data_IF_126791164530
#
_entry.id   IF_126791164530
#
_cell.length_a   1.000
_cell.length_b   1.000
_cell.length_c   1.000
_cell.angle_alpha   90.00
_cell.angle_beta   90.00
_cell.angle_gamma   90.00
#
_symmetry.space_group_name_H-M   'P 1'
#
loop_
_entity.id
_entity.type
_entity.pdbx_description
1 polymer ?
#
# COMPACT_ATOMS: atom_id res chain seq x y z
N UNK A 1 -54.81 -62.21 12.81
CA UNK A 1 -54.86 -61.47 13.70
C UNK A 1 -53.44 -61.61 14.39
N UNK A 2 -52.75 -60.33 14.17
CA UNK A 2 -52.81 -59.16 13.50
C UNK A 2 -51.83 -58.77 12.67
N UNK A 3 -51.76 -58.28 11.70
CA UNK A 3 -50.85 -57.52 10.75
C UNK A 3 -51.09 -55.97 11.09
N UNK A 4 -50.19 -55.33 11.83
CA UNK A 4 -50.60 -54.03 11.86
C UNK A 4 -49.35 -53.42 11.49
N UNK A 5 -49.50 -53.05 9.99
CA UNK A 5 -48.86 -52.45 9.54
C UNK A 5 -48.71 -50.71 9.72
N UNK A 6 -47.33 -50.82 10.04
CA UNK A 6 -46.71 -49.18 10.40
C UNK A 6 -46.75 -48.55 9.59
N UNK A 7 -47.90 -47.89 9.59
CA UNK A 7 -48.59 -46.16 8.49
C UNK A 7 -46.89 -45.66 9.33
N UNK A 8 -46.29 -45.24 7.86
CA UNK A 8 -45.30 -44.31 7.70
C UNK A 8 -45.85 -42.75 8.03
N UNK A 9 -45.20 -42.15 8.86
CA UNK A 9 -46.07 -40.62 8.69
C UNK A 9 -45.49 -40.01 7.63
N UNK A 10 -46.24 -39.14 7.01
CA UNK A 10 -46.24 -38.70 6.00
C UNK A 10 -45.18 -37.69 6.17
N UNK A 11 -44.01 -37.34 5.84
CA UNK A 11 -42.40 -36.49 5.85
C UNK A 11 -43.41 -35.51 4.89
N UNK A 12 -43.96 -34.35 5.53
CA UNK A 12 -43.94 -32.95 4.82
C UNK A 12 -42.92 -32.42 4.28
N UNK A 13 -42.16 -32.57 4.04
CA UNK A 13 -40.78 -31.34 3.49
C UNK A 13 -41.05 -31.01 2.71
N UNK A 14 -41.64 -29.65 3.26
CA UNK A 14 -42.03 -28.85 2.39
C UNK A 14 -40.82 -27.65 2.51
N UNK A 15 -39.29 -27.94 2.03
CA UNK A 15 -38.73 -27.38 2.16
C UNK A 15 -38.92 -26.00 0.87
N UNK A 16 -38.61 -24.69 1.12
CA UNK A 16 -39.13 -23.68 0.54
C UNK A 16 -37.36 -23.87 -0.18
N UNK A 17 -37.74 -23.68 -1.43
CA UNK A 17 -36.20 -23.46 -2.19
C UNK A 17 -35.35 -22.27 -1.65
N UNK A 18 -34.45 -22.07 -1.10
CA UNK A 18 -33.59 -21.11 -1.37
C UNK A 18 -33.71 -20.73 -2.60
N UNK A 19 -34.12 -19.35 -2.63
CA UNK A 19 -33.56 -18.63 -4.14
C UNK A 19 -32.15 -18.22 -4.04
N UNK A 20 -31.54 -19.21 -4.98
CA UNK A 20 -30.09 -18.76 -5.02
C UNK A 20 -29.53 -17.72 -5.64
N UNK A 21 -29.74 -16.48 -5.56
CA UNK A 21 -29.03 -15.47 -6.05
C UNK A 21 -27.93 -15.90 -6.02
N UNK A 22 -27.40 -15.44 -7.55
CA UNK A 22 -25.81 -15.60 -7.65
C UNK A 22 -25.31 -14.50 -6.65
N UNK A 23 -24.43 -14.47 -5.91
CA UNK A 23 -24.00 -13.61 -4.59
C UNK A 23 -22.87 -12.70 -6.05
N UNK A 24 -23.52 -11.67 -5.80
CA UNK A 24 -22.23 -10.46 -6.53
C UNK A 24 -21.50 -9.58 -5.10
N UNK A 25 -19.94 -10.53 -6.21
CA UNK A 25 -18.81 -10.00 -5.30
C UNK A 25 -18.49 -8.84 -5.96
N UNK A 26 -18.80 -7.70 -5.17
CA UNK A 26 -18.20 -6.17 -5.39
C UNK A 26 -17.02 -6.25 -6.19
N UNK A 27 -16.58 -5.47 -6.88
CA UNK A 27 -15.52 -5.18 -7.56
C UNK A 27 -14.78 -3.99 -6.96
N UNK A 28 -13.22 -4.30 -6.37
CA UNK A 28 -12.55 -3.44 -6.00
C UNK A 28 -12.31 -1.98 -6.46
N UNK A 29 -12.32 -0.61 -6.06
CA UNK A 29 -12.17 0.37 -6.89
C UNK A 29 -10.36 0.68 -6.57
N UNK A 30 -9.87 0.90 -7.60
CA UNK A 30 -8.12 0.93 -7.35
C UNK A 30 -7.96 2.21 -8.65
N UNK A 31 -6.45 3.14 -7.87
CA UNK A 31 -6.52 4.28 -8.22
C UNK A 31 -4.85 3.84 -9.14
N UNK A 32 -4.15 4.39 -10.20
CA UNK A 32 -3.38 4.41 -10.25
C UNK A 32 -2.43 5.79 -10.21
N UNK A 33 -1.85 6.27 -9.65
CA UNK A 33 -1.02 7.38 -9.64
C UNK A 33 0.44 7.29 -10.23
N UNK A 34 0.86 8.34 -10.84
CA UNK A 34 1.79 8.25 -12.02
C UNK A 34 2.61 9.79 -11.70
N UNK A 35 4.03 9.58 -11.33
CA UNK A 35 4.67 10.76 -11.70
C UNK A 35 6.43 9.86 -11.55
N UNK A 36 7.03 11.27 -11.31
CA UNK A 36 8.38 11.19 -10.53
C UNK A 36 8.38 10.87 -9.30
N UNK A 37 8.32 9.99 -8.76
CA UNK A 37 8.65 9.67 -6.95
C UNK A 37 10.30 9.20 -6.16
N UNK A 38 10.94 9.08 -7.21
CA UNK A 38 12.24 8.43 -7.13
C UNK A 38 13.68 9.54 -7.40
N UNK A 39 13.46 10.63 -8.44
CA UNK A 39 14.32 11.56 -8.07
C UNK A 39 15.17 11.19 -9.48
N UNK A 40 15.37 12.66 -10.24
CA UNK A 40 16.53 11.97 -11.57
C UNK A 40 17.39 11.09 -11.39
N UNK A 41 17.43 10.47 -12.66
CA UNK A 41 18.61 9.69 -13.05
C UNK A 41 18.12 8.00 -12.75
N UNK A 42 17.13 7.91 -12.23
CA UNK A 42 17.58 6.30 -12.34
C UNK A 42 16.36 5.85 -13.21
N UNK A 43 16.88 4.80 -13.63
CA UNK A 43 16.03 3.65 -14.83
C UNK A 43 14.96 2.95 -13.99
N UNK A 44 13.65 3.33 -14.71
CA UNK A 44 12.25 2.84 -14.02
C UNK A 44 11.78 1.61 -15.21
N UNK A 45 12.15 0.60 -15.31
CA UNK A 45 11.59 -0.38 -16.08
C UNK A 45 11.28 -1.11 -14.56
N UNK A 46 9.93 -0.27 -14.29
CA UNK A 46 9.07 -1.06 -13.17
C UNK A 46 7.61 -1.17 -13.16
N UNK A 47 7.29 -1.95 -13.00
CA UNK A 47 5.61 -2.43 -12.82
C UNK A 47 5.41 -1.61 -11.99
N UNK A 48 3.97 -1.42 -11.70
CA UNK A 48 2.96 -1.10 -10.66
C UNK A 48 3.34 -1.34 -9.65
N UNK A 49 3.44 -0.53 -8.48
CA UNK A 49 3.51 -1.18 -7.37
C UNK A 49 2.10 -0.84 -6.32
N UNK A 50 1.50 -1.52 -5.72
CA UNK A 50 0.55 -1.88 -5.07
C UNK A 50 0.89 -1.24 -3.49
N UNK A 51 0.00 0.12 -2.88
CA UNK A 51 0.37 0.66 -1.25
C UNK A 51 -0.69 0.73 -0.77
N UNK A 52 -0.74 0.29 0.56
CA UNK A 52 -1.92 0.62 1.47
C UNK A 52 -1.24 1.19 2.66
N UNK A 53 -2.06 1.34 3.64
CA UNK A 53 -1.84 2.33 4.48
C UNK A 53 -0.73 1.85 6.02
N UNK A 54 -0.45 0.79 5.81
CA UNK A 54 0.54 -0.28 6.16
C UNK A 54 1.80 -0.14 5.95
N UNK A 55 1.91 -0.18 4.14
CA UNK A 55 3.33 -0.47 3.91
C UNK A 55 4.00 0.29 3.42
N UNK A 56 3.25 1.66 2.99
CA UNK A 56 3.55 3.08 2.42
C UNK A 56 5.35 3.40 3.06
N UNK A 57 6.22 3.05 4.06
CA UNK A 57 7.37 3.54 4.55
C UNK A 57 7.93 2.25 3.92
N UNK A 58 7.55 0.83 4.28
CA UNK A 58 8.05 -0.39 3.47
C UNK A 58 8.59 -0.49 2.02
N UNK A 59 7.58 0.34 1.43
CA UNK A 59 7.39 0.98 -0.30
C UNK A 59 8.65 1.60 -0.42
N UNK A 60 8.39 2.81 0.35
CA UNK A 60 9.62 4.41 0.03
C UNK A 60 10.82 3.37 0.03
N UNK A 61 11.11 2.54 1.33
CA UNK A 61 12.51 2.41 1.37
C UNK A 61 13.18 1.33 0.34
N UNK A 62 12.47 0.66 -0.05
CA UNK A 62 12.65 -0.17 -1.29
C UNK A 62 12.79 0.38 -2.59
N UNK A 63 11.53 1.39 -2.95
CA UNK A 63 11.88 2.49 -4.00
C UNK A 63 13.44 3.21 -4.09
N UNK A 64 14.08 3.46 -2.90
CA UNK A 64 15.09 4.22 -2.56
C UNK A 64 14.79 5.61 -3.13
N UNK A 65 13.59 6.24 -2.57
CA UNK A 65 13.75 7.47 -2.67
C UNK A 65 14.58 8.70 -2.32
N UNK A 66 15.78 9.37 -2.91
CA UNK A 66 17.02 10.10 -2.64
C UNK A 66 15.99 11.64 -3.00
N UNK A 67 17.15 12.66 -2.63
CA UNK A 67 16.98 14.07 -2.72
C UNK A 67 18.51 14.75 -2.57
N UNK A 68 18.60 14.74 -3.93
CA UNK A 68 20.45 15.21 -3.86
C UNK A 68 20.08 16.35 -4.58
N UNK A 69 20.95 17.72 -3.75
CA UNK A 69 20.63 18.57 -4.37
C UNK A 69 21.74 19.58 -3.57
N UNK A 70 22.09 20.83 -4.49
CA UNK A 70 23.06 22.06 -3.99
C UNK A 70 21.84 23.05 -3.53
N UNK A 71 22.66 23.49 -2.10
CA UNK A 71 22.20 24.73 -1.18
C UNK A 71 22.85 26.30 -0.97
N UNK A 72 22.31 26.51 -0.76
CA UNK A 72 23.41 28.01 -0.20
C UNK A 72 23.71 28.04 1.22
N UNK A 73 25.05 27.70 1.59
CA UNK A 73 25.92 27.81 3.20
C UNK A 73 25.54 28.83 4.00
N UNK A 74 24.48 28.53 5.29
CA UNK A 74 23.79 29.52 5.81
C UNK A 74 25.17 29.11 7.18
N UNK A 75 25.50 27.34 7.73
CA UNK A 75 26.16 27.41 8.60
C UNK A 75 27.88 27.96 9.13
N UNK A 76 28.01 29.08 8.78
CA UNK A 76 29.35 29.76 8.51
C UNK A 76 30.33 28.70 8.15
N UNK A 77 31.07 28.89 7.17
CA UNK A 77 32.62 28.21 6.41
C UNK A 77 32.94 29.23 5.53
N UNK A 78 34.31 28.15 4.29
CA UNK A 78 34.62 29.36 3.44
C UNK A 78 34.01 28.70 2.53
N UNK A 79 33.38 27.45 2.22
CA UNK A 79 31.97 27.25 1.30
C UNK A 79 31.36 28.10 1.35
N UNK A 80 30.13 28.89 -0.04
CA UNK A 80 29.19 29.52 -0.52
C UNK A 80 27.87 28.40 -0.70
N UNK A 81 28.12 27.09 -1.07
CA UNK A 81 27.21 25.91 -0.79
C UNK A 81 27.64 24.89 -0.03
N UNK A 82 26.32 24.21 -0.05
CA UNK A 82 26.12 22.88 0.55
C UNK A 82 25.60 21.80 -0.44
N UNK A 83 26.34 21.01 -0.60
CA UNK A 83 25.76 19.32 -0.95
C UNK A 83 25.14 18.71 0.04
N UNK A 84 23.48 18.68 -0.21
CA UNK A 84 22.87 18.21 0.42
C UNK A 84 22.33 16.83 -0.24
N UNK A 85 22.77 15.68 0.41
CA UNK A 85 21.89 14.32 -0.05
C UNK A 85 20.96 13.26 1.17
N UNK A 86 19.90 13.06 0.87
CA UNK A 86 18.83 12.57 1.84
C UNK A 86 18.43 11.51 0.83
N UNK A 87 18.35 10.35 2.30
CA UNK A 87 17.67 8.95 1.64
C UNK A 87 16.57 8.99 2.29
N UNK A 88 15.67 9.03 1.15
CA UNK A 88 14.20 9.35 2.29
C UNK A 88 13.23 8.21 2.53
N UNK A 89 13.57 6.86 3.80
CA UNK A 89 12.97 5.74 3.94
C UNK A 89 11.69 5.68 4.40
N UNK A 90 11.27 7.12 4.40
CA UNK A 90 9.55 6.90 5.24
C UNK A 90 9.53 8.24 5.27
N UNK A 91 7.89 8.41 6.24
CA UNK A 91 7.51 9.70 5.67
C UNK A 91 8.43 10.36 7.17
N UNK A 92 9.10 9.70 8.11
CA UNK A 92 9.55 10.61 8.87
C UNK A 92 10.47 11.69 8.53
N UNK A 93 11.23 10.76 7.33
CA UNK A 93 12.69 10.95 6.77
C UNK A 93 12.79 12.75 6.30
N UNK A 94 11.37 13.48 6.24
CA UNK A 94 11.19 14.86 6.22
C UNK A 94 10.95 15.05 6.98
N UNK A 95 10.73 14.76 8.51
CA UNK A 95 10.47 15.61 9.44
C UNK A 95 12.04 16.77 10.16
N UNK A 96 12.30 17.68 10.43
CA UNK A 96 13.42 18.60 10.43
C UNK A 96 14.69 17.92 11.21
N UNK A 97 14.35 17.44 11.91
CA UNK A 97 15.37 16.54 12.91
C UNK A 97 15.72 15.70 12.01
N UNK A 98 15.18 14.62 11.32
CA UNK A 98 15.77 13.75 10.80
C UNK A 98 16.62 14.12 9.49
N UNK A 99 15.95 15.34 8.92
CA UNK A 99 16.82 15.85 7.91
C UNK A 99 18.60 17.02 8.55
N UNK A 100 17.99 16.94 9.56
CA UNK A 100 19.47 17.65 10.20
C UNK A 100 20.52 16.93 10.43
N UNK A 101 19.94 15.53 11.08
CA UNK A 101 20.63 14.38 11.26
C UNK A 101 21.56 14.00 10.07
N UNK A 102 21.21 14.29 8.74
CA UNK A 102 21.59 13.97 7.81
C UNK A 102 22.91 15.02 7.22
N UNK A 103 23.11 16.26 7.89
CA UNK A 103 23.65 17.19 7.23
C UNK A 103 24.87 17.35 8.08
N UNK A 104 26.01 17.39 7.50
CA UNK A 104 27.58 16.87 8.15
C UNK A 104 27.71 18.76 8.78
#
# INVERSE_FOLDING_TARGET
MSDDGKVKGFSSDFGFGSTDHPEVKPLPFRIMAVGDFCGAGRDLERGPVNIDAHDFDAVMAKLGVRAFFEVENELGGADKTLEVDLKLTSIKSFEPTNIAAGIP
#
